data_IF_497271477690
#
_entry.id   IF_497271477690
#
_cell.length_a   1.000
_cell.length_b   1.000
_cell.length_c   1.000
_cell.angle_alpha   90.00
_cell.angle_beta   90.00
_cell.angle_gamma   90.00
#
_symmetry.space_group_name_H-M   'P 1'
#
loop_
_entity.id
_entity.type
_entity.pdbx_description
1 polymer ?
#
# COMPACT_ATOMS: atom_id res chain seq x y z
N UNK A 1 -6.18 -16.07 4.32
CA UNK A 1 -4.45 -15.65 3.46
C UNK A 1 -4.20 -14.37 3.99
N UNK A 2 -3.22 -14.13 4.84
CA UNK A 2 -2.19 -12.67 4.80
C UNK A 2 -1.32 -12.34 3.83
N UNK A 3 -1.69 -11.61 2.59
CA UNK A 3 -0.89 -11.08 1.88
C UNK A 3 0.81 -10.25 2.37
N UNK A 4 1.40 -10.52 2.33
CA UNK A 4 2.95 -10.34 2.81
C UNK A 4 3.22 -9.13 1.97
N UNK A 5 3.08 -8.46 1.05
CA UNK A 5 2.97 -6.97 0.54
C UNK A 5 1.72 -6.21 1.37
N UNK A 6 0.45 -6.66 1.84
CA UNK A 6 -0.16 -6.06 2.36
C UNK A 6 0.47 -5.63 3.80
N UNK A 7 1.03 -6.83 4.53
CA UNK A 7 1.20 -6.04 5.52
C UNK A 7 2.68 -4.97 5.63
N UNK A 8 3.43 -5.30 4.74
CA UNK A 8 4.67 -4.44 4.51
C UNK A 8 3.63 -2.79 3.96
N UNK A 9 2.61 -3.05 3.39
CA UNK A 9 1.98 -1.45 2.82
C UNK A 9 1.85 -0.93 4.29
N UNK A 10 0.48 -1.76 5.40
CA UNK A 10 0.51 -1.28 6.37
C UNK A 10 1.65 -0.39 7.50
N UNK A 11 2.62 -1.34 7.35
CA UNK A 11 3.50 -0.47 8.11
C UNK A 11 4.19 0.58 7.84
N UNK A 12 4.17 0.86 6.72
CA UNK A 12 5.08 1.83 5.91
C UNK A 12 3.75 3.44 5.44
N UNK A 13 2.11 2.48 5.16
CA UNK A 13 1.20 4.22 4.40
C UNK A 13 1.13 5.11 5.82
N UNK A 14 0.95 5.02 7.13
CA UNK A 14 0.93 6.11 8.03
C UNK A 14 2.07 6.95 8.37
N UNK A 15 3.75 6.60 7.62
CA UNK A 15 4.91 7.28 7.58
C UNK A 15 4.70 8.56 6.32
N UNK A 16 4.04 7.48 5.22
CA UNK A 16 4.41 8.30 4.20
C UNK A 16 2.91 9.21 3.94
N UNK A 17 1.78 8.89 4.44
CA UNK A 17 0.55 10.14 4.35
C UNK A 17 1.19 11.08 5.28
N UNK A 18 1.92 10.85 6.19
CA UNK A 18 2.76 11.94 7.46
C UNK A 18 3.49 12.91 6.78
N UNK A 19 4.09 12.52 5.96
CA UNK A 19 5.36 12.77 4.87
C UNK A 19 4.93 13.67 3.56
N UNK A 20 3.57 13.13 3.30
CA UNK A 20 3.06 13.75 2.23
C UNK A 20 1.89 14.95 2.43
N UNK A 21 2.14 15.38 3.95
CA UNK A 21 1.06 15.97 4.75
C UNK A 21 -0.33 15.78 4.30
N UNK A 22 -0.63 15.04 3.55
CA UNK A 22 -1.87 13.98 3.41
C UNK A 22 -2.92 14.11 4.81
N UNK A 23 -4.16 14.33 4.36
CA UNK A 23 -5.18 14.08 5.04
C UNK A 23 -5.68 12.39 5.45
N UNK A 24 -5.44 12.59 7.02
CA UNK A 24 -5.34 11.41 7.87
C UNK A 24 -6.31 10.35 7.50
N UNK A 25 -7.41 10.77 7.29
CA UNK A 25 -8.67 10.12 7.51
C UNK A 25 -8.63 8.80 6.93
N UNK A 26 -9.47 7.27 7.47
CA UNK A 26 -9.70 6.32 7.21
C UNK A 26 -10.07 5.57 5.45
N UNK A 27 -10.65 6.83 4.78
CA UNK A 27 -11.28 7.00 3.69
C UNK A 27 -9.97 6.94 2.85
N UNK A 28 -9.30 8.37 3.28
CA UNK A 28 -8.08 8.36 2.72
C UNK A 28 -6.95 7.73 2.54
N UNK A 29 -6.68 6.65 3.96
CA UNK A 29 -5.97 6.24 3.98
C UNK A 29 -5.84 4.44 3.18
N UNK A 30 -7.02 3.93 3.41
CA UNK A 30 -7.42 3.04 2.23
C UNK A 30 -7.25 2.69 0.83
N UNK A 31 -7.68 4.47 0.49
CA UNK A 31 -7.94 4.66 -0.75
C UNK A 31 -6.24 4.54 -1.28
N UNK A 32 -5.46 5.07 -0.42
CA UNK A 32 -3.90 4.88 -0.55
C UNK A 32 -3.59 3.45 -0.85
N UNK A 33 -3.89 2.98 0.24
CA UNK A 33 -3.55 1.32 0.19
C UNK A 33 -3.81 0.47 -1.02
N UNK A 34 -5.10 0.56 -1.18
CA UNK A 34 -5.73 -0.05 -2.35
C UNK A 34 -5.01 0.07 -3.63
N UNK A 35 -5.23 1.66 -4.20
CA UNK A 35 -4.29 2.01 -5.25
C UNK A 35 -2.80 1.40 -5.33
N UNK A 36 -2.21 1.70 -4.00
CA UNK A 36 -0.12 1.25 -4.10
C UNK A 36 -0.57 -0.59 -4.46
N UNK A 37 -1.64 -0.99 -2.95
CA UNK A 37 -1.55 -2.86 -3.69
C UNK A 37 -1.91 -3.40 -4.84
N UNK A 38 -2.98 -2.49 -5.99
CA UNK A 38 -2.98 -2.54 -7.11
C UNK A 38 -1.78 -2.42 -8.17
N UNK A 39 -0.88 -1.51 -7.40
CA UNK A 39 0.53 -1.08 -8.93
C UNK A 39 1.31 -2.14 -8.35
N UNK A 40 1.47 -2.79 -7.08
CA UNK A 40 2.74 -3.64 -6.66
C UNK A 40 2.17 -4.96 -7.57
N UNK A 41 3.45 -5.61 -8.27
CA UNK A 41 3.33 -6.65 -9.10
C UNK A 41 2.59 -7.96 -7.91
N UNK A 42 1.63 -8.52 -8.55
CA UNK A 42 0.84 -9.56 -7.50
C UNK A 42 2.20 -10.57 -7.25
N UNK A 43 2.28 -10.54 -5.72
CA UNK A 43 3.45 -11.84 -5.97
C UNK A 43 2.64 -13.01 -5.16
N UNK A 44 2.22 -13.33 -6.28
CA UNK A 44 1.23 -15.22 -6.31
C UNK A 44 2.19 -16.26 -6.00
N UNK A 45 2.72 -16.54 -4.83
CA UNK A 45 3.85 -17.65 -4.45
C UNK A 45 2.72 -18.78 -4.47
N UNK A 46 2.71 -19.61 -5.38
CA UNK A 46 1.95 -20.88 -5.99
C UNK A 46 2.39 -22.30 -4.50
N UNK A 47 3.41 -22.21 -4.13
CA UNK A 47 3.94 -22.97 -3.07
C UNK A 47 3.79 -22.70 -1.51
N UNK A 48 3.91 -23.27 -1.05
CA UNK A 48 4.38 -22.95 0.84
C UNK A 48 6.08 -22.18 0.67
N UNK A 49 6.93 -22.75 0.25
CA UNK A 49 8.43 -22.54 0.01
C UNK A 49 8.69 -21.23 -0.59
N UNK A 50 7.82 -21.39 -1.77
CA UNK A 50 7.22 -19.69 -2.39
C UNK A 50 7.12 -18.86 -1.41
N UNK A 51 6.19 -18.75 -0.44
CA UNK A 51 5.62 -18.35 0.26
C UNK A 51 6.62 -17.27 1.43
N UNK A 52 7.25 -18.27 2.36
CA UNK A 52 8.08 -17.95 2.43
C UNK A 52 9.42 -17.69 2.22
N UNK A 53 9.93 -17.83 0.88
CA UNK A 53 11.17 -16.86 0.53
C UNK A 53 10.73 -15.47 -0.27
N UNK A 54 9.14 -15.18 -0.52
CA UNK A 54 8.71 -14.14 -0.67
C UNK A 54 8.76 -13.49 0.45
N UNK A 55 8.32 -13.82 1.41
CA UNK A 55 8.31 -13.25 2.86
C UNK A 55 10.04 -12.45 3.34
N UNK A 56 10.73 -13.67 3.02
CA UNK A 56 12.03 -13.07 3.38
C UNK A 56 12.86 -12.19 2.32
N UNK A 57 12.46 -12.16 1.10
CA UNK A 57 12.25 -11.32 -0.42
C UNK A 57 12.00 -9.93 0.06
N UNK A 58 10.78 -9.88 0.37
CA UNK A 58 9.99 -8.28 0.75
C UNK A 58 10.41 -7.51 1.76
N UNK A 59 10.91 -9.12 3.29
CA UNK A 59 11.57 -8.19 4.78
C UNK A 59 13.32 -8.01 4.62
N UNK A 60 13.61 -8.80 4.02
CA UNK A 60 15.14 -8.20 4.14
C UNK A 60 15.72 -8.17 2.69
N UNK A 61 14.92 -7.55 1.87
CA UNK A 61 16.07 -7.08 0.56
C UNK A 61 15.64 -5.41 0.60
N UNK A 62 16.51 -4.63 0.78
CA UNK A 62 16.03 -3.14 1.08
C UNK A 62 15.14 -2.71 -0.61
N UNK A 63 15.61 -3.45 -1.56
CA UNK A 63 15.31 -3.15 -3.00
C UNK A 63 13.57 -3.14 -2.75
N UNK A 64 13.06 -3.94 -1.86
CA UNK A 64 11.48 -4.26 -1.93
C UNK A 64 10.83 -3.36 -1.35
N UNK A 65 11.71 -2.94 0.11
CA UNK A 65 11.31 -1.63 0.67
C UNK A 65 10.56 -0.60 0.17
N UNK A 66 11.84 -0.42 -0.96
CA UNK A 66 12.02 1.11 -1.69
C UNK A 66 10.80 0.70 -3.18
N UNK A 67 10.61 -0.53 -3.42
CA UNK A 67 9.56 -0.24 -4.39
C UNK A 67 7.76 -0.12 -3.59
N UNK A 68 8.01 -0.77 -2.54
CA UNK A 68 6.62 -0.70 -2.00
C UNK A 68 6.64 0.92 -1.15
N UNK A 69 7.40 1.55 -1.01
CA UNK A 69 7.38 3.28 -0.50
C UNK A 69 7.17 3.84 -1.54
N UNK A 70 7.62 3.40 -2.84
CA UNK A 70 7.44 4.24 -4.36
C UNK A 70 5.72 3.96 -4.84
N UNK A 71 5.89 3.12 -4.62
CA UNK A 71 3.96 2.50 -4.95
C UNK A 71 3.37 3.34 -3.70
N UNK A 72 3.57 3.87 -2.53
CA UNK A 72 2.72 4.22 -1.28
C UNK A 72 2.95 5.75 -1.59
N UNK A 73 3.65 6.40 -1.98
CA UNK A 73 4.39 7.81 -2.41
C UNK A 73 3.19 8.21 -3.33
N UNK A 74 3.38 7.20 -4.24
CA UNK A 74 2.35 7.53 -5.54
C UNK A 74 1.36 7.96 -5.28
N UNK A 75 0.60 6.42 -4.79
CA UNK A 75 -0.80 6.82 -4.62
C UNK A 75 -1.01 7.57 -3.36
N UNK A 76 -0.12 8.03 -2.57
CA UNK A 76 -0.38 9.03 -1.86
C UNK A 76 -0.62 10.51 -2.30
N UNK A 77 0.56 10.85 -3.34
CA UNK A 77 0.45 11.92 -4.28
C UNK A 77 -0.86 12.08 -5.46
N UNK A 78 -1.93 10.61 -5.43
CA UNK A 78 -2.72 10.51 -6.31
C UNK A 78 -3.90 10.95 -5.46
N UNK A 79 -4.27 10.35 -4.33
CA UNK A 79 -5.07 10.38 -3.51
C UNK A 79 -5.33 12.04 -2.85
N UNK A 80 -4.46 12.57 -2.75
CA UNK A 80 -4.26 14.07 -2.32
C UNK A 80 -4.53 15.08 -3.34
N UNK A 81 -4.17 14.72 -4.23
CA UNK A 81 -4.45 15.97 -5.68
C UNK A 81 -6.37 15.41 -5.61
N UNK A 82 -7.11 13.97 -5.32
CA UNK A 82 -8.70 13.96 -5.86
C UNK A 82 -9.08 13.56 -4.49
N UNK A 83 -8.85 13.77 -2.94
CA UNK A 83 -10.01 12.84 -1.87
C UNK A 83 -10.75 12.48 -2.00
N UNK A 84 -11.41 11.55 -1.77
CA UNK A 84 -12.77 11.23 -1.70
C UNK A 84 -13.88 11.19 -0.58
N UNK A 85 -12.59 11.89 0.82
CA UNK A 85 -13.88 12.10 1.98
C UNK A 85 -14.26 13.06 1.96
N UNK A 86 -15.41 12.87 2.13
CA UNK A 86 -16.87 13.98 2.47
C UNK A 86 -17.44 13.91 1.23
N UNK A 87 -17.57 13.08 0.31
CA UNK A 87 -18.30 12.62 -0.77
C UNK A 87 -19.41 11.55 -0.17
N UNK A 88 -20.36 11.88 0.11
CA UNK A 88 -21.62 11.32 1.12
C UNK A 88 -22.33 10.69 -0.36
N UNK A 89 -21.75 10.40 -1.55
CA UNK A 89 -22.32 9.63 -2.79
C UNK A 89 -22.34 8.10 -2.18
N UNK A 90 -23.35 7.30 -1.33
CA UNK A 90 -23.94 6.87 -1.51
C UNK A 90 -24.17 5.75 -2.28
N UNK A 91 -23.55 4.74 -2.35
CA UNK A 91 -23.86 4.14 -4.10
C UNK A 91 -25.42 3.67 -3.81
N UNK A 92 -25.60 3.94 -5.00
CA UNK A 92 -26.70 4.16 -5.60
C UNK A 92 -27.10 3.07 -6.23
#
# INVERSE_FOLDING_TARGET
MVNVTQTVVESMVDEVIREEEMCTCPRCRLDVMAIALNTLPPQYAVSEEGKTYQRFRLQDVPQSRIIVYQAILKAAQTVKQRPRHGDHRSVL
#
